data_IF_726042426294
#
_entry.id   IF_726042426294
#
_cell.length_a   1.000
_cell.length_b   1.000
_cell.length_c   1.000
_cell.angle_alpha   90.00
_cell.angle_beta   90.00
_cell.angle_gamma   90.00
#
_symmetry.space_group_name_H-M   'P 1'
#
loop_
_entity.id
_entity.type
_entity.pdbx_description
1 polymer ?
#
# COMPACT_ATOMS: atom_id res chain seq x y z
N UNK A 1 -16.86 22.69 36.17
CA UNK A 1 -16.63 20.89 35.94
C UNK A 1 -16.49 21.09 34.11
N UNK A 2 -14.85 21.24 33.97
CA UNK A 2 -14.47 20.96 32.77
C UNK A 2 -14.71 19.36 32.18
N UNK A 3 -15.56 19.15 31.31
CA UNK A 3 -15.03 17.46 30.68
C UNK A 3 -13.98 18.06 29.68
N UNK A 4 -13.04 17.11 30.10
CA UNK A 4 -11.83 16.99 29.35
C UNK A 4 -12.26 15.80 28.59
N UNK A 5 -12.69 16.12 27.31
CA UNK A 5 -12.91 15.13 26.37
C UNK A 5 -11.57 14.36 26.19
N UNK A 6 -11.22 13.16 26.54
CA UNK A 6 -10.13 12.13 26.47
C UNK A 6 -10.28 12.07 24.92
N UNK A 7 -9.22 12.52 24.43
CA UNK A 7 -9.27 12.89 22.94
C UNK A 7 -9.08 11.30 22.27
N UNK A 8 -10.19 10.81 21.62
CA UNK A 8 -9.37 9.10 21.29
C UNK A 8 -8.83 9.53 20.03
N UNK A 9 -7.75 8.77 20.03
CA UNK A 9 -6.43 9.16 19.14
C UNK A 9 -6.80 8.63 18.22
N UNK A 10 -6.78 9.18 17.17
CA UNK A 10 -7.60 9.01 15.39
C UNK A 10 -6.62 7.38 15.02
N UNK A 11 -7.37 6.80 14.40
CA UNK A 11 -6.76 5.45 13.91
C UNK A 11 -5.55 6.18 12.36
N UNK A 12 -4.86 4.96 12.25
CA UNK A 12 -4.03 5.06 11.50
C UNK A 12 -4.60 5.44 9.74
N UNK A 13 -6.00 4.78 9.73
CA UNK A 13 -6.46 5.25 8.70
C UNK A 13 -7.07 6.82 8.82
N UNK A 14 -7.55 7.04 9.77
CA UNK A 14 -8.35 8.54 9.99
C UNK A 14 -6.80 9.24 9.61
N UNK A 15 -5.70 9.22 10.48
CA UNK A 15 -4.63 10.03 10.43
C UNK A 15 -4.22 10.34 8.77
N UNK A 16 -3.96 9.59 8.40
CA UNK A 16 -3.84 9.35 6.68
C UNK A 16 -4.68 9.58 5.89
N UNK A 17 -5.64 9.62 6.08
CA UNK A 17 -7.44 10.19 5.56
C UNK A 17 -6.88 11.78 5.06
N UNK A 18 -6.92 11.83 6.48
CA UNK A 18 -7.15 13.19 7.36
C UNK A 18 -5.52 13.99 6.39
N UNK A 19 -4.59 13.66 6.21
CA UNK A 19 -3.94 13.92 5.70
C UNK A 19 -3.47 13.97 4.21
N UNK A 20 -4.11 13.25 3.73
CA UNK A 20 -4.49 13.08 2.02
C UNK A 20 -5.50 14.45 2.01
N UNK A 21 -6.60 14.74 2.96
CA UNK A 21 -7.59 15.40 2.63
C UNK A 21 -7.27 17.20 2.50
N UNK A 22 -5.92 17.35 3.45
CA UNK A 22 -5.28 18.47 3.50
C UNK A 22 -4.09 19.09 2.94
N UNK A 23 -3.94 17.57 1.84
CA UNK A 23 -3.17 18.03 0.40
C UNK A 23 -4.00 18.10 -0.42
N UNK A 24 -5.15 17.69 -0.58
CA UNK A 24 -5.99 18.54 -1.57
C UNK A 24 -6.47 17.43 -2.39
N UNK A 25 -6.21 15.80 -1.86
CA UNK A 25 -7.41 14.83 -2.40
C UNK A 25 -8.47 14.75 -1.75
N UNK A 26 -9.48 14.54 -3.15
CA UNK A 26 -10.58 13.97 -2.57
C UNK A 26 -10.48 12.10 -2.10
N UNK A 27 -10.91 11.79 -0.83
CA UNK A 27 -10.72 10.80 -0.42
C UNK A 27 -12.28 10.12 -0.37
N UNK A 28 -12.49 9.07 -1.31
CA UNK A 28 -13.35 8.27 -1.21
C UNK A 28 -12.77 6.84 0.03
N UNK A 29 -14.34 6.85 0.58
CA UNK A 29 -14.44 5.58 1.31
C UNK A 29 -15.15 4.34 0.80
N UNK A 30 -13.50 3.59 -0.26
CA UNK A 30 -14.38 2.02 -0.46
C UNK A 30 -14.99 1.22 1.39
N UNK A 31 -15.15 0.02 0.40
CA UNK A 31 -16.34 -0.84 1.24
C UNK A 31 -14.99 -2.03 2.86
N UNK A 32 -14.81 -1.46 3.56
CA UNK A 32 -13.68 -2.12 4.65
C UNK A 32 -12.56 -3.01 4.26
N UNK A 33 -12.97 -3.97 3.18
CA UNK A 33 -12.10 -4.81 2.47
C UNK A 33 -11.54 -4.49 1.47
N UNK A 34 -11.58 -3.31 0.82
CA UNK A 34 -11.59 -2.42 -0.47
C UNK A 34 -10.12 -1.78 -0.38
N UNK A 35 -9.94 -0.80 0.78
CA UNK A 35 -8.92 -0.10 0.84
C UNK A 35 -9.64 1.66 0.22
N UNK A 36 -9.16 2.37 0.11
CA UNK A 36 -9.68 3.94 0.37
C UNK A 36 -8.92 4.44 -1.60
N UNK A 37 -10.19 4.43 -2.24
CA UNK A 37 -9.53 5.60 -3.65
C UNK A 37 -9.57 6.92 -3.39
N UNK A 38 -8.74 7.66 -3.73
CA UNK A 38 -8.50 8.76 -3.62
C UNK A 38 -8.03 9.39 -4.94
N UNK A 39 -8.88 10.90 -5.23
CA UNK A 39 -8.31 11.63 -6.71
C UNK A 39 -8.31 12.91 -6.65
N UNK A 40 -7.01 13.48 -7.16
CA UNK A 40 -6.52 14.50 -7.39
C UNK A 40 -6.27 14.93 -8.53
N UNK A 41 -6.84 16.07 -9.12
CA UNK A 41 -6.86 16.60 -10.62
C UNK A 41 -6.82 15.03 -11.60
N UNK A 42 -6.10 14.83 -12.25
CA UNK A 42 -5.73 13.16 -13.35
C UNK A 42 -5.40 12.27 -12.40
N UNK A 43 -4.54 12.03 -11.08
CA UNK A 43 -4.14 11.46 -10.47
C UNK A 43 -4.94 10.65 -9.69
N UNK A 44 -4.88 9.00 -9.25
CA UNK A 44 -5.63 8.43 -8.85
C UNK A 44 -4.53 7.49 -7.78
N UNK A 45 -5.32 7.26 -6.27
CA UNK A 45 -4.25 6.41 -5.98
C UNK A 45 -5.47 6.07 -4.69
N UNK A 46 -4.94 4.43 -4.47
CA UNK A 46 -5.31 3.72 -3.53
C UNK A 46 -4.71 3.50 -2.50
N UNK A 47 -5.36 3.34 -1.63
CA UNK A 47 -4.37 2.96 0.32
C UNK A 47 -5.14 2.33 0.82
N UNK A 48 -4.40 1.15 1.56
CA UNK A 48 -4.69 -0.11 2.27
C UNK A 48 -3.79 0.30 3.63
N UNK A 49 -4.93 0.73 4.71
CA UNK A 49 -3.98 0.90 6.16
C UNK A 49 -5.14 -0.09 6.95
N UNK A 50 -4.50 -0.82 7.94
CA UNK A 50 -5.27 -0.88 9.13
C UNK A 50 -5.17 -0.14 9.98
N UNK A 51 -6.84 0.28 10.69
CA UNK A 51 -7.17 1.48 11.89
C UNK A 51 -6.63 0.89 13.09
N UNK A 52 -4.92 1.23 13.34
CA UNK A 52 -4.41 0.62 14.67
C UNK A 52 -3.02 1.31 14.57
N UNK A 53 -2.45 1.10 15.34
CA UNK A 53 -0.54 1.60 15.26
C UNK A 53 -0.15 0.85 15.96
N UNK A 54 -0.24 -0.53 16.15
CA UNK A 54 0.57 -1.54 16.33
C UNK A 54 -0.25 -2.52 16.00
N UNK A 55 0.65 -3.24 14.83
CA UNK A 55 1.16 -4.44 13.85
C UNK A 55 2.00 -5.04 14.12
N UNK A 56 1.58 -6.55 13.88
CA UNK A 56 2.38 -7.25 14.04
C UNK A 56 2.29 -7.59 12.32
N UNK A 57 3.48 -8.35 12.40
CA UNK A 57 4.12 -9.10 10.78
C UNK A 57 3.04 -9.77 10.14
N UNK A 58 2.37 -10.25 10.81
CA UNK A 58 1.26 -11.19 10.03
C UNK A 58 0.40 -10.25 9.58
N UNK A 59 0.13 -9.43 10.04
CA UNK A 59 -0.88 -7.82 9.54
C UNK A 59 -0.46 -7.37 8.59
N UNK A 60 0.60 -6.77 8.25
CA UNK A 60 1.56 -6.48 7.36
C UNK A 60 1.63 -7.72 5.86
N UNK A 61 1.70 -8.66 6.17
CA UNK A 61 1.34 -9.54 4.98
C UNK A 61 -0.33 -9.46 4.81
N UNK A 62 -1.45 -9.06 5.81
CA UNK A 62 -2.37 -8.80 5.17
C UNK A 62 -2.47 -7.73 4.18
N UNK A 63 -1.82 -6.78 4.71
CA UNK A 63 -2.24 -5.50 3.82
C UNK A 63 -1.50 -6.06 2.37
N UNK A 64 -0.50 -6.48 2.72
CA UNK A 64 0.39 -6.89 1.39
C UNK A 64 -0.91 -7.53 0.27
N UNK A 65 -1.44 -8.65 1.16
CA UNK A 65 -2.43 -9.89 0.61
C UNK A 65 -3.87 -8.84 0.32
N UNK A 66 -4.15 -7.78 0.61
CA UNK A 66 -4.85 -7.21 -0.19
C UNK A 66 -4.63 -6.49 -1.40
N UNK A 67 -3.81 -5.53 -1.31
CA UNK A 67 -3.16 -5.04 -2.55
C UNK A 67 -3.02 -5.79 -3.09
N UNK A 68 -2.22 -6.94 -3.54
CA UNK A 68 -2.20 -7.70 -5.01
C UNK A 68 -3.60 -8.62 -4.89
N UNK A 69 -4.40 -8.32 -4.36
CA UNK A 69 -6.16 -8.82 -4.64
C UNK A 69 -6.63 -7.36 -5.38
N UNK A 70 -6.61 -6.42 -5.00
CA UNK A 70 -6.75 -5.08 -5.62
C UNK A 70 -6.52 -4.97 -6.99
N UNK A 71 -4.88 -5.21 -7.25
CA UNK A 71 -4.08 -5.56 -8.60
C UNK A 71 -5.14 -6.26 -9.59
N UNK A 72 -4.74 -7.69 -9.28
CA UNK A 72 -5.84 -8.84 -9.54
C UNK A 72 -7.29 -9.03 -9.95
N UNK A 73 -8.00 -7.42 -9.21
CA UNK A 73 -9.11 -7.17 -9.73
C UNK A 73 -9.16 -6.30 -10.68
N UNK A 74 -8.43 -5.66 -10.84
CA UNK A 74 -7.92 -4.62 -12.22
C UNK A 74 -8.77 -2.97 -11.07
N UNK A 75 -8.51 -3.01 -10.14
CA UNK A 75 -8.17 -1.44 -9.17
C UNK A 75 -7.73 -0.75 -10.40
N UNK A 76 -8.29 0.48 -10.80
CA UNK A 76 -7.53 1.45 -11.62
C UNK A 76 -6.87 2.27 -10.81
N UNK A 77 -5.63 2.45 -10.82
CA UNK A 77 -5.03 3.59 -9.90
C UNK A 77 -3.53 3.89 -10.33
N UNK A 78 -3.39 5.29 -10.70
CA UNK A 78 -1.83 5.53 -10.24
C UNK A 78 -0.47 4.82 -9.45
N UNK A 79 -1.03 4.87 -8.40
CA UNK A 79 -0.54 4.63 -7.04
C UNK A 79 -1.50 3.34 -6.43
N UNK A 80 -0.54 2.17 -5.61
CA UNK A 80 -0.99 1.95 -4.38
C UNK A 80 -0.32 1.87 -3.79
N UNK A 81 -0.66 2.16 -2.19
CA UNK A 81 -0.02 2.47 -1.14
C UNK A 81 -0.21 1.58 0.11
N UNK A 82 0.65 0.73 0.71
CA UNK A 82 0.18 -0.02 1.86
C UNK A 82 0.43 1.39 3.06
N UNK A 83 -0.17 1.73 3.62
CA UNK A 83 -0.08 2.57 5.44
C UNK A 83 0.41 1.64 6.13
N UNK A 84 1.57 1.92 6.61
CA UNK A 84 1.82 1.11 8.30
C UNK A 84 2.68 2.18 9.30
N UNK A 85 1.81 1.87 10.45
CA UNK A 85 2.47 2.89 11.44
C UNK A 85 3.87 2.71 11.99
N UNK A 86 4.53 3.99 12.07
CA UNK A 86 5.84 3.94 12.53
C UNK A 86 6.65 2.97 13.01
N UNK A 87 5.81 1.88 14.48
CA UNK A 87 6.31 0.80 14.86
C UNK A 87 6.70 0.08 13.93
N UNK A 88 5.81 -0.34 13.11
CA UNK A 88 5.18 -1.83 11.63
C UNK A 88 6.98 -1.57 11.06
N UNK A 89 7.46 -0.26 10.89
CA UNK A 89 8.34 0.15 9.99
C UNK A 89 9.48 -1.40 9.23
N UNK A 90 9.75 -1.82 10.46
CA UNK A 90 11.09 -3.24 10.27
C UNK A 90 10.26 -4.39 9.65
N UNK A 91 8.46 -4.33 9.35
CA UNK A 91 7.78 -5.40 8.51
C UNK A 91 7.15 -4.51 7.10
N UNK A 92 7.91 -3.44 7.05
CA UNK A 92 8.03 -2.88 5.37
C UNK A 92 8.44 -3.87 3.88
N UNK A 93 9.37 -4.32 4.27
CA UNK A 93 10.41 -4.82 3.83
C UNK A 93 9.94 -6.40 2.81
N UNK A 94 9.08 -6.63 3.16
CA UNK A 94 8.56 -7.88 2.94
C UNK A 94 8.78 -8.94 1.80
N UNK A 95 8.49 -7.71 0.89
CA UNK A 95 8.21 -7.88 -0.58
C UNK A 95 9.69 -6.96 -1.29
N UNK A 96 10.34 -7.68 -1.89
CA UNK A 96 11.86 -6.93 -2.49
C UNK A 96 11.06 -5.18 -3.48
N UNK A 97 12.20 -4.24 -3.15
CA UNK A 97 11.68 -3.38 -3.34
C UNK A 97 11.24 -3.22 -5.13
N UNK A 98 12.51 -3.93 -5.98
CA UNK A 98 11.76 -4.44 -6.97
C UNK A 98 10.86 -5.26 -7.61
N UNK A 99 10.11 -5.70 -6.85
CA UNK A 99 8.89 -6.28 -7.29
C UNK A 99 7.70 -5.41 -6.95
N UNK A 100 7.70 -4.36 -5.48
CA UNK A 100 6.88 -3.06 -5.25
C UNK A 100 7.10 -2.24 -6.80
N UNK A 101 8.14 -2.21 -6.99
CA UNK A 101 8.12 -1.15 -7.49
C UNK A 101 7.76 -1.43 -9.45
N UNK A 102 7.65 -2.79 -9.74
CA UNK A 102 6.82 -3.28 -10.84
C UNK A 102 5.64 -3.58 -10.56
N UNK A 103 5.02 -3.42 -9.56
CA UNK A 103 3.58 -3.62 -9.70
C UNK A 103 2.66 -2.21 -8.66
N UNK A 104 3.61 -1.67 -8.87
CA UNK A 104 3.10 0.14 -8.42
C UNK A 104 2.85 0.42 -7.15
N UNK A 105 2.99 -0.54 -5.96
CA UNK A 105 3.05 -0.43 -4.76
C UNK A 105 4.59 0.35 -4.38
N UNK A 106 3.84 1.03 -3.07
CA UNK A 106 4.58 2.13 -2.57
C UNK A 106 4.22 1.95 -1.08
N UNK A 107 5.26 2.48 0.24
CA UNK A 107 4.67 2.15 1.67
C UNK A 107 5.19 3.30 1.70
N UNK A 108 4.00 3.77 2.64
CA UNK A 108 3.56 5.09 3.33
C UNK A 108 4.24 4.38 4.86
N UNK A 109 4.91 5.31 5.79
CA UNK A 109 5.48 5.29 7.16
C UNK A 109 4.38 6.29 7.56
N UNK A 110 3.37 6.26 8.47
CA UNK A 110 2.83 7.25 9.06
C UNK A 110 3.32 7.36 10.58
N UNK A 111 4.12 8.41 11.05
CA UNK A 111 4.01 9.04 11.89
C UNK A 111 3.25 8.94 13.18
N UNK A 112 3.19 8.99 14.43
CA UNK A 112 2.44 9.70 15.54
C UNK A 112 2.18 11.02 15.52
N UNK A 113 2.78 12.18 14.76
CA UNK A 113 2.70 13.56 14.34
C UNK A 113 2.31 14.02 13.32
N UNK A 114 1.30 12.58 12.26
CA UNK A 114 0.87 13.47 10.84
C UNK A 114 2.14 13.35 10.12
N UNK A 115 3.05 12.95 10.31
CA UNK A 115 4.07 13.03 8.92
C UNK A 115 3.79 11.89 8.64
N UNK A 116 4.28 11.66 7.06
CA UNK A 116 4.47 10.35 6.43
C UNK A 116 5.65 10.64 5.67
N UNK A 117 5.90 9.34 5.34
CA UNK A 117 7.39 9.05 4.86
C UNK A 117 7.22 7.88 3.87
N UNK A 118 7.72 7.82 3.11
CA UNK A 118 7.84 6.97 1.78
C UNK A 118 8.99 6.42 1.64
N UNK A 119 9.11 4.67 1.21
CA UNK A 119 10.25 4.20 0.95
C UNK A 119 10.83 3.37 0.07
N UNK A 120 9.67 3.48 -1.09
CA UNK A 120 10.23 3.09 -2.33
C UNK A 120 10.12 4.52 -3.36
N UNK A 121 9.81 5.22 -2.85
CA UNK A 121 9.90 6.33 -4.36
C UNK A 121 10.24 7.63 -3.32
N UNK A 122 10.02 9.12 -4.20
CA UNK A 122 10.30 10.40 -3.75
C UNK A 122 9.09 10.87 -3.15
N UNK A 123 8.24 10.07 -3.22
CA UNK A 123 6.67 10.56 -2.57
C UNK A 123 5.84 10.32 -3.30
N UNK A 124 4.86 11.00 -2.69
CA UNK A 124 3.43 11.26 -3.76
C UNK A 124 4.38 12.12 -5.29
N UNK A 125 5.23 11.17 -6.01
CA UNK A 125 5.73 11.98 -7.29
C UNK A 125 5.31 10.63 -8.59
N UNK A 126 4.38 11.61 -9.42
CA UNK A 126 4.68 11.31 -11.18
C UNK A 126 5.51 10.79 -11.83
N UNK A 127 4.80 8.98 -11.64
CA UNK A 127 5.75 8.36 -12.55
C UNK A 127 4.25 7.98 -13.63
N UNK A 128 4.50 8.37 -15.25
CA UNK A 128 3.88 8.21 -15.80
C UNK A 128 3.16 6.69 -16.57
N UNK A 129 2.50 6.09 -16.00
CA UNK A 129 2.05 4.95 -16.94
C UNK A 129 2.93 3.57 -16.35
N UNK A 130 1.86 2.59 -15.50
CA UNK A 130 2.20 1.88 -14.83
C UNK A 130 1.99 1.16 -16.31
N UNK A 131 3.65 0.52 -16.98
CA UNK A 131 3.68 0.04 -17.66
C UNK A 131 3.25 -1.63 -17.73
N UNK A 132 1.93 -2.16 -18.55
CA UNK A 132 1.28 -3.71 -18.31
C UNK A 132 2.30 -4.40 -19.05
N UNK A 133 3.40 -3.88 -20.09
CA UNK A 133 4.55 -4.70 -20.35
C UNK A 133 5.48 -4.98 -19.86
N UNK A 134 5.76 -4.46 -18.59
CA UNK A 134 6.57 -4.70 -17.38
C UNK A 134 6.53 -5.87 -16.92
N UNK A 135 5.29 -6.25 -16.65
CA UNK A 135 4.50 -7.57 -15.80
C UNK A 135 4.83 -8.69 -17.22
N UNK A 136 4.93 -8.28 -18.72
CA UNK A 136 4.75 -9.06 -19.30
C UNK A 136 6.45 -9.63 -19.54
N UNK A 137 7.47 -8.92 -19.15
CA UNK A 137 9.05 -8.88 -19.41
C UNK A 137 8.93 -9.50 -18.00
N UNK A 138 8.23 -9.27 -16.47
CA UNK A 138 8.55 -10.41 -15.66
C UNK A 138 8.16 -11.82 -15.95
N UNK A 139 6.84 -11.62 -16.29
CA UNK A 139 6.63 -13.08 -16.81
C UNK A 139 7.26 -14.10 -18.54
N UNK A 140 8.16 -13.22 -18.81
CA UNK A 140 9.44 -13.77 -19.79
C UNK A 140 10.30 -14.29 -18.67
N UNK A 141 10.70 -13.83 -17.71
CA UNK A 141 11.99 -14.24 -17.08
C UNK A 141 11.17 -15.31 -15.68
N UNK A 142 10.21 -15.35 -15.48
CA UNK A 142 9.26 -15.88 -14.91
C UNK A 142 9.29 -17.37 -15.40
N UNK A 143 9.43 -17.50 -16.52
CA UNK A 143 9.01 -18.59 -17.59
C UNK A 143 10.63 -19.75 -17.35
N UNK A 144 11.40 -19.08 -16.99
CA UNK A 144 13.02 -19.91 -16.78
C UNK A 144 12.88 -20.08 -15.53
N UNK A 145 12.04 -18.92 -14.44
CA UNK A 145 12.20 -19.45 -13.23
C UNK A 145 11.06 -20.45 -12.64
N UNK A 146 9.55 -20.66 -13.43
CA UNK A 146 8.89 -21.09 -13.25
C UNK A 146 9.07 -22.94 -13.24
N UNK A 147 10.03 -23.28 -14.31
CA UNK A 147 10.50 -24.35 -14.61
C UNK A 147 10.72 -25.04 -13.45
N UNK A 148 11.57 -24.48 -12.51
CA UNK A 148 12.39 -24.93 -11.20
C UNK A 148 11.88 -24.70 -10.10
N UNK A 149 10.36 -23.93 -10.10
CA UNK A 149 9.51 -23.74 -8.56
C UNK A 149 8.45 -25.10 -9.46
N UNK A 150 8.20 -25.30 -10.05
CA UNK A 150 7.35 -26.55 -10.80
C UNK A 150 7.89 -27.99 -10.62
N UNK A 151 9.24 -28.04 -10.48
CA UNK A 151 9.74 -29.66 -10.42
C UNK A 151 9.67 -29.90 -8.58
N UNK A 152 9.88 -28.43 -7.81
CA UNK A 152 9.70 -29.02 -6.38
C UNK A 152 8.68 -29.51 -5.55
N UNK A 153 7.38 -29.10 -6.21
CA UNK A 153 5.96 -29.64 -6.64
C UNK A 153 5.59 -30.94 -6.56
N UNK A 154 6.37 -31.51 -7.82
CA UNK A 154 6.10 -32.63 -8.29
C UNK A 154 7.50 -33.65 -8.05
N UNK A 155 7.76 -33.96 -6.67
CA UNK A 155 8.22 -35.70 -6.59
C UNK A 155 7.28 -35.75 -5.09
N UNK A 156 7.12 -37.38 -5.62
CA UNK A 156 5.97 -37.84 -4.64
C UNK A 156 7.14 -38.21 -3.27
#
# INVERSE_FOLDING_TARGET
MSDSAEGVRPSVNEMFRTALELDGWEVMAGSRSRGYSCSRNDETLHFVALGKWELLQSEVDTLYGRVLRAITRGVDADQLVIVLPEPAREYAPQVSSEVRQALGIEIAILHESGRIEWIDGDGLRWFSAVNLDALQQIGHDVRDGARRFGEIFKRR
#
